data_IF_058990872317
#
_entry.id   IF_058990872317
#
_cell.length_a   1.000
_cell.length_b   1.000
_cell.length_c   1.000
_cell.angle_alpha   90.00
_cell.angle_beta   90.00
_cell.angle_gamma   90.00
#
_symmetry.space_group_name_H-M   'P 1'
#
loop_
_entity.id
_entity.type
_entity.pdbx_description
1 polymer ?
#
# COMPACT_ATOMS: atom_id res chain seq x y z
N UNK A 1 3.85 0.91 5.41
CA UNK A 1 4.54 -0.50 5.50
C UNK A 1 5.54 -0.27 5.09
N UNK A 2 6.66 -0.99 5.09
CA UNK A 2 8.26 -1.05 5.35
C UNK A 2 7.96 -2.44 4.87
N UNK A 3 9.46 -3.21 4.00
CA UNK A 3 9.23 -4.14 3.11
C UNK A 3 9.79 -5.07 4.21
N UNK A 4 9.12 -6.15 4.39
CA UNK A 4 9.90 -7.05 5.63
C UNK A 4 10.57 -8.25 4.74
N UNK A 5 11.76 -8.76 5.34
CA UNK A 5 12.20 -10.28 5.02
C UNK A 5 12.16 -10.92 6.44
N UNK A 6 11.98 -10.71 7.61
CA UNK A 6 11.53 -12.01 8.40
C UNK A 6 10.14 -12.16 9.10
N UNK A 7 9.43 -13.18 9.26
CA UNK A 7 8.39 -13.05 9.60
C UNK A 7 8.26 -13.86 10.62
N UNK A 8 7.22 -13.18 11.81
CA UNK A 8 7.48 -14.28 13.12
C UNK A 8 6.05 -14.78 13.55
N UNK A 9 5.38 -15.87 13.69
CA UNK A 9 4.43 -16.48 13.90
C UNK A 9 4.10 -16.58 15.26
N UNK A 10 3.37 -16.59 15.96
CA UNK A 10 2.58 -17.08 17.29
C UNK A 10 2.21 -18.73 17.20
N UNK A 11 2.81 -19.81 17.41
CA UNK A 11 2.60 -21.18 17.06
C UNK A 11 1.32 -21.86 17.97
N UNK A 12 1.00 -20.91 18.54
CA UNK A 12 -0.43 -21.23 19.58
C UNK A 12 -1.30 -20.86 18.26
N UNK A 13 -1.25 -20.12 17.71
CA UNK A 13 -2.35 -19.99 16.46
C UNK A 13 -2.42 -20.72 15.24
N UNK A 14 -0.94 -20.96 15.19
CA UNK A 14 -0.60 -22.13 14.03
C UNK A 14 -0.85 -23.86 14.53
N UNK A 15 -1.16 -23.44 15.51
CA UNK A 15 -0.91 -25.28 15.81
C UNK A 15 -2.09 -24.80 17.44
N UNK A 16 -3.40 -24.91 17.31
CA UNK A 16 -4.49 -24.39 18.19
C UNK A 16 -4.25 -25.69 18.47
N UNK A 17 -4.90 -24.99 20.03
CA UNK A 17 -4.90 -26.44 21.31
C UNK A 17 -6.71 -26.78 20.91
N UNK A 18 -6.93 -28.22 20.76
CA UNK A 18 -8.32 -28.43 20.77
C UNK A 18 -8.22 -29.13 21.78
N UNK A 19 -9.47 -29.20 22.67
CA UNK A 19 -9.80 -29.77 23.90
C UNK A 19 -10.72 -30.70 23.40
N UNK A 20 -9.50 -32.35 24.27
CA UNK A 20 -9.90 -33.79 24.16
C UNK A 20 -11.22 -34.05 24.62
N UNK A 21 -11.92 -35.37 23.82
CA UNK A 21 -13.46 -35.30 23.21
C UNK A 21 -13.48 -36.08 25.40
N UNK A 22 -14.62 -35.63 25.97
CA UNK A 22 -15.34 -36.53 26.89
C UNK A 22 -14.17 -35.68 28.40
N UNK A 23 -13.24 -34.30 28.03
CA UNK A 23 -12.96 -33.79 29.21
C UNK A 23 -13.84 -33.62 30.29
N UNK A 24 -13.14 -34.02 31.36
CA UNK A 24 -13.81 -33.54 32.83
C UNK A 24 -13.87 -32.47 33.46
N UNK A 25 -12.76 -31.43 33.02
CA UNK A 25 -12.98 -30.13 33.61
C UNK A 25 -13.26 -29.08 32.29
N UNK A 26 -14.03 -28.23 32.59
CA UNK A 26 -14.93 -27.67 31.97
C UNK A 26 -13.58 -26.33 31.23
N UNK A 27 -13.79 -26.63 29.81
CA UNK A 27 -12.57 -25.20 29.51
C UNK A 27 -12.26 -23.78 29.99
N UNK A 28 -13.51 -23.63 30.45
CA UNK A 28 -13.24 -21.96 31.18
C UNK A 28 -12.34 -21.84 32.09
N UNK A 29 -12.58 -23.54 33.21
CA UNK A 29 -11.45 -23.58 34.32
C UNK A 29 -9.99 -23.89 33.66
N UNK A 30 -10.12 -24.14 32.68
CA UNK A 30 -8.35 -24.70 31.75
C UNK A 30 -8.40 -22.93 31.76
N UNK A 31 -8.69 -22.80 30.84
CA UNK A 31 -8.36 -21.20 30.48
C UNK A 31 -8.11 -20.56 31.38
N UNK A 32 -9.13 -20.22 32.92
CA UNK A 32 -8.42 -19.42 33.94
C UNK A 32 -7.24 -20.17 34.54
N UNK A 33 -7.10 -21.06 34.52
CA UNK A 33 -6.23 -21.75 35.25
C UNK A 33 -4.71 -21.33 34.05
N UNK A 34 -4.52 -21.41 32.67
CA UNK A 34 -3.30 -20.73 31.98
C UNK A 34 -3.33 -19.73 32.15
N UNK A 35 -4.25 -18.62 32.33
CA UNK A 35 -4.25 -17.33 32.73
C UNK A 35 -3.86 -16.90 34.13
N UNK A 36 -3.49 -17.75 35.19
CA UNK A 36 -2.88 -17.94 36.24
C UNK A 36 -1.09 -17.50 36.49
N UNK A 37 -0.76 -17.11 37.24
CA UNK A 37 0.75 -16.92 37.75
C UNK A 37 1.79 -17.46 37.78
N UNK A 38 0.88 -18.99 38.67
CA UNK A 38 1.59 -20.30 38.21
C UNK A 38 2.32 -20.81 36.94
N UNK A 39 0.71 -20.54 36.47
CA UNK A 39 1.01 -21.41 34.57
C UNK A 39 1.89 -20.21 34.34
N UNK A 40 2.15 -19.25 33.92
CA UNK A 40 2.51 -18.36 33.44
C UNK A 40 4.13 -18.27 33.94
N UNK A 41 4.63 -18.48 34.97
CA UNK A 41 5.40 -19.13 35.60
C UNK A 41 6.18 -20.37 35.15
N UNK A 42 5.63 -21.35 35.10
CA UNK A 42 5.72 -22.73 34.02
C UNK A 42 5.96 -22.82 33.06
N UNK A 43 5.12 -21.79 32.22
CA UNK A 43 5.66 -21.37 30.54
C UNK A 43 7.00 -20.76 30.45
N UNK A 44 7.69 -20.45 31.46
CA UNK A 44 8.97 -19.74 31.38
C UNK A 44 10.14 -20.50 32.14
N UNK A 45 9.89 -21.38 32.24
CA UNK A 45 10.69 -22.68 33.03
C UNK A 45 10.91 -22.40 34.45
N UNK A 46 10.32 -21.63 35.12
CA UNK A 46 10.50 -20.92 36.52
C UNK A 46 9.61 -21.58 37.72
N UNK A 47 8.88 -22.89 37.48
CA UNK A 47 8.25 -23.55 38.01
C UNK A 47 8.10 -24.86 37.21
N UNK A 48 8.09 -26.07 38.66
CA UNK A 48 7.83 -27.40 38.11
C UNK A 48 6.40 -27.79 37.44
N UNK A 49 6.78 -29.25 36.74
CA UNK A 49 5.37 -29.10 36.33
C UNK A 49 4.37 -29.65 37.79
N UNK A 50 4.92 -30.81 38.74
CA UNK A 50 4.02 -31.68 39.56
C UNK A 50 3.89 -30.09 40.71
N UNK A 51 4.63 -29.32 40.64
CA UNK A 51 4.37 -28.05 41.67
C UNK A 51 3.70 -27.12 41.22
N UNK A 52 3.32 -26.95 39.90
CA UNK A 52 2.41 -26.12 39.69
C UNK A 52 1.28 -26.57 39.53
N UNK A 53 0.69 -28.38 39.07
CA UNK A 53 -0.74 -29.08 39.56
C UNK A 53 -0.95 -28.86 41.19
N UNK A 54 -0.06 -28.81 41.99
CA UNK A 54 -0.57 -28.84 43.57
C UNK A 54 -1.18 -27.26 43.78
N UNK A 55 -0.29 -26.83 43.48
CA UNK A 55 -1.03 -24.89 43.08
C UNK A 55 -2.19 -24.78 42.74
N UNK A 56 -2.37 -24.99 41.38
CA UNK A 56 -3.56 -25.30 40.62
C UNK A 56 -4.38 -26.16 41.39
N UNK A 57 -4.54 -26.95 41.85
CA UNK A 57 -5.23 -27.76 42.57
C UNK A 57 -5.71 -27.34 44.25
N UNK A 58 -4.98 -26.48 44.93
CA UNK A 58 -5.63 -25.28 46.19
C UNK A 58 -6.16 -24.32 45.33
N UNK A 59 -5.81 -24.00 43.84
CA UNK A 59 -6.54 -22.36 43.75
C UNK A 59 -8.03 -22.58 42.75
N UNK A 60 -7.97 -23.79 42.46
CA UNK A 60 -9.16 -24.14 41.81
C UNK A 60 -10.17 -25.49 42.42
N UNK A 61 -9.94 -25.96 43.92
CA UNK A 61 -10.52 -26.96 44.30
C UNK A 61 -10.60 -27.95 43.54
N UNK A 62 -9.80 -28.82 42.90
CA UNK A 62 -9.80 -29.55 42.44
C UNK A 62 -8.73 -30.92 42.18
N UNK A 63 -8.50 -31.90 42.61
CA UNK A 63 -8.04 -32.80 42.44
C UNK A 63 -6.37 -32.80 41.55
N UNK A 64 -5.00 -32.75 42.17
CA UNK A 64 -3.86 -33.09 41.30
C UNK A 64 -4.25 -33.90 40.31
N UNK A 65 -4.62 -34.77 40.53
CA UNK A 65 -4.33 -35.98 39.62
C UNK A 65 -5.11 -35.71 38.35
N UNK A 66 -6.64 -34.59 38.56
CA UNK A 66 -7.45 -34.92 37.67
C UNK A 66 -6.78 -33.65 36.81
N UNK A 67 -6.10 -32.34 37.45
CA UNK A 67 -5.29 -31.57 36.96
C UNK A 67 -4.31 -31.89 35.78
N UNK A 68 -3.21 -33.14 36.55
CA UNK A 68 -2.21 -33.46 35.96
C UNK A 68 -2.77 -34.24 34.52
N UNK A 69 -3.56 -35.43 34.67
CA UNK A 69 -4.36 -35.85 33.73
C UNK A 69 -4.72 -34.98 32.59
N UNK A 70 -5.80 -34.10 32.77
CA UNK A 70 -6.07 -33.19 31.85
C UNK A 70 -4.77 -32.54 31.00
N UNK A 71 -3.93 -31.94 31.53
CA UNK A 71 -2.86 -31.07 30.86
C UNK A 71 -1.86 -32.51 30.16
N UNK A 72 -1.96 -33.37 30.95
CA UNK A 72 -1.16 -34.64 29.92
C UNK A 72 -1.77 -35.07 28.42
N UNK A 73 -2.90 -35.29 29.08
CA UNK A 73 -3.65 -35.44 27.58
C UNK A 73 -4.56 -34.77 26.77
N UNK A 74 -3.70 -33.78 27.33
CA UNK A 74 -4.03 -32.58 26.27
C UNK A 74 -3.08 -32.03 25.02
N UNK A 75 -1.81 -32.73 25.73
CA UNK A 75 -0.78 -32.94 24.89
C UNK A 75 -1.07 -33.36 23.66
N UNK A 76 -2.18 -34.24 23.50
CA UNK A 76 -2.08 -34.86 21.84
C UNK A 76 -2.19 -34.14 20.86
N UNK A 77 -1.24 -34.42 19.78
CA UNK A 77 -1.26 -33.65 18.35
C UNK A 77 -2.03 -32.43 17.97
N UNK A 78 -1.49 -31.59 17.74
CA UNK A 78 -1.95 -30.30 17.40
C UNK A 78 -2.26 -30.36 15.69
N UNK A 79 -3.08 -30.42 15.56
CA UNK A 79 -2.94 -30.18 13.80
C UNK A 79 -2.87 -28.67 13.18
N UNK A 80 -2.03 -28.37 12.20
CA UNK A 80 -1.37 -26.72 11.96
C UNK A 80 -2.98 -26.04 11.61
N UNK A 81 -2.99 -24.90 11.23
CA UNK A 81 -4.07 -24.45 11.20
C UNK A 81 -4.04 -24.26 9.57
N UNK A 82 -5.33 -24.66 8.55
CA UNK A 82 -5.22 -24.48 7.27
C UNK A 82 -4.98 -23.46 6.61
N UNK A 83 -5.26 -22.58 7.31
CA UNK A 83 -4.68 -21.36 6.46
C UNK A 83 -3.44 -20.69 6.49
N UNK A 84 -3.66 -20.58 8.23
CA UNK A 84 -1.73 -19.95 8.27
C UNK A 84 -1.04 -20.45 7.71
N UNK A 85 -0.92 -21.97 8.03
CA UNK A 85 0.59 -22.87 7.42
C UNK A 85 0.29 -22.42 5.98
N UNK A 86 -0.33 -22.61 4.77
CA UNK A 86 0.18 -22.22 3.16
C UNK A 86 0.23 -20.73 3.64
N UNK A 87 0.19 -19.61 4.50
CA UNK A 87 0.79 -18.02 4.40
C UNK A 87 1.77 -18.35 4.55
N UNK A 88 2.55 -19.46 5.37
CA UNK A 88 3.54 -19.61 5.70
C UNK A 88 4.29 -20.11 4.76
N UNK A 89 4.30 -20.88 3.74
CA UNK A 89 4.74 -21.66 2.55
C UNK A 89 4.56 -20.66 1.52
N UNK A 90 3.70 -19.31 1.36
CA UNK A 90 3.43 -18.58 0.41
C UNK A 90 4.39 -17.74 0.72
N UNK A 91 5.41 -17.03 2.01
CA UNK A 91 5.92 -16.17 2.26
C UNK A 91 7.53 -17.04 2.04
N UNK A 92 7.54 -18.00 2.14
CA UNK A 92 8.66 -18.77 1.56
C UNK A 92 8.94 -18.70 0.57
N UNK A 93 7.92 -19.01 -0.76
CA UNK A 93 7.82 -18.76 -2.02
C UNK A 93 8.33 -17.63 -2.66
N UNK A 94 7.48 -16.21 -2.39
CA UNK A 94 7.19 -15.19 -2.88
C UNK A 94 8.42 -14.52 -2.49
N UNK A 95 9.72 -15.16 -1.41
CA UNK A 95 10.81 -14.49 -1.32
C UNK A 95 11.29 -15.59 -0.88
N UNK A 96 12.54 -16.20 -1.77
CA UNK A 96 13.35 -17.33 -0.96
C UNK A 96 14.30 -17.31 0.01
N UNK A 97 14.83 -15.80 0.13
CA UNK A 97 15.48 -15.22 1.46
C UNK A 97 14.69 -14.95 2.21
N UNK A 98 13.24 -14.82 2.50
CA UNK A 98 12.55 -14.23 3.39
C UNK A 98 13.02 -15.72 5.00
N UNK A 99 12.90 -14.97 6.21
CA UNK A 99 13.22 -16.01 7.36
C UNK A 99 11.80 -16.01 8.08
N UNK A 100 11.74 -17.49 8.33
CA UNK A 100 10.11 -17.46 9.28
C UNK A 100 10.40 -18.28 10.13
N UNK A 101 10.17 -17.37 11.52
CA UNK A 101 10.39 -17.85 12.93
C UNK A 101 8.73 -18.36 13.46
N UNK A 102 8.88 -19.19 14.22
CA UNK A 102 7.70 -19.86 15.55
C UNK A 102 8.23 -19.04 16.91
N UNK A 103 7.68 -18.21 17.28
CA UNK A 103 7.20 -18.04 18.72
C UNK A 103 6.52 -18.65 19.11
N UNK A 104 6.11 -19.31 20.53
CA UNK A 104 5.30 -20.00 21.53
C UNK A 104 5.70 -19.62 22.99
N UNK A 105 4.01 -19.45 23.50
CA UNK A 105 4.26 -19.48 25.17
C UNK A 105 4.06 -20.84 25.14
N UNK A 106 5.11 -22.00 25.99
CA UNK A 106 4.93 -23.60 26.06
C UNK A 106 6.01 -23.95 26.95
N UNK A 107 5.78 -24.36 27.55
CA UNK A 107 6.68 -25.28 29.24
C UNK A 107 7.08 -26.01 27.94
N UNK A 108 8.57 -26.35 28.70
CA UNK A 108 9.82 -27.51 28.39
C UNK A 108 8.77 -28.47 28.34
N UNK A 109 8.47 -29.47 29.08
CA UNK A 109 7.60 -30.69 28.97
C UNK A 109 6.46 -31.19 27.51
N UNK A 110 6.19 -29.58 27.36
CA UNK A 110 5.01 -29.50 26.56
C UNK A 110 5.39 -29.67 24.95
N UNK A 111 6.51 -28.59 25.08
CA UNK A 111 7.19 -28.43 23.97
C UNK A 111 7.64 -29.97 23.71
N UNK A 112 8.57 -30.33 24.57
CA UNK A 112 9.49 -32.00 24.01
C UNK A 112 7.92 -32.89 23.66
N UNK A 113 6.94 -33.02 24.41
CA UNK A 113 5.76 -33.74 23.80
C UNK A 113 5.09 -33.53 22.81
N UNK A 114 4.95 -32.12 22.00
CA UNK A 114 4.58 -31.58 20.51
C UNK A 114 6.07 -32.33 19.93
N UNK A 115 7.24 -32.24 19.92
CA UNK A 115 8.29 -32.36 19.31
C UNK A 115 8.05 -33.76 19.16
N UNK A 116 7.89 -34.69 19.88
CA UNK A 116 8.01 -36.05 19.69
C UNK A 116 6.21 -36.62 18.67
N UNK A 117 5.54 -36.02 19.03
CA UNK A 117 4.06 -35.97 17.98
C UNK A 117 4.11 -35.57 17.20
N UNK A 118 4.24 -34.69 16.72
CA UNK A 118 4.46 -33.03 15.38
C UNK A 118 5.24 -34.23 14.42
N UNK A 119 4.63 -34.19 13.00
CA UNK A 119 5.34 -34.66 11.85
C UNK A 119 6.67 -33.40 11.62
N UNK A 120 7.81 -34.01 11.52
CA UNK A 120 8.77 -33.52 11.43
C UNK A 120 8.92 -32.74 10.10
N UNK A 121 8.25 -32.55 9.22
CA UNK A 121 8.14 -31.78 8.08
C UNK A 121 7.46 -30.12 8.07
N UNK A 122 6.61 -30.70 9.00
CA UNK A 122 5.55 -28.82 9.42
C UNK A 122 6.59 -28.22 10.46
N UNK A 123 7.66 -28.48 11.19
CA UNK A 123 8.72 -27.94 11.38
C UNK A 123 10.03 -27.42 10.89
N UNK A 124 9.83 -28.04 9.66
CA UNK A 124 10.78 -27.56 8.54
C UNK A 124 10.49 -26.34 8.14
N UNK A 125 9.37 -25.91 8.00
CA UNK A 125 9.04 -24.71 7.55
C UNK A 125 9.32 -23.49 8.26
N UNK A 126 9.70 -23.29 9.37
CA UNK A 126 10.52 -22.76 10.17
C UNK A 126 11.84 -22.29 10.42
N UNK A 127 12.32 -21.56 9.85
CA UNK A 127 14.14 -21.26 10.07
C UNK A 127 14.82 -21.13 11.56
N UNK A 128 13.71 -21.36 12.45
CA UNK A 128 13.53 -21.18 13.95
C UNK A 128 12.31 -21.18 14.45
N UNK A 129 12.22 -21.63 15.65
CA UNK A 129 11.60 -22.12 17.09
C UNK A 129 12.27 -21.15 18.44
N UNK A 130 11.31 -20.46 18.78
CA UNK A 130 11.80 -19.91 20.22
C UNK A 130 10.76 -20.02 20.83
N UNK A 131 10.82 -20.48 22.28
CA UNK A 131 9.23 -20.54 23.29
C UNK A 131 9.78 -19.90 24.46
N UNK A 132 8.91 -19.70 24.93
CA UNK A 132 8.87 -18.92 26.11
C UNK A 132 9.53 -19.79 27.61
N UNK A 133 9.97 -21.09 27.48
CA UNK A 133 10.68 -21.59 28.34
C UNK A 133 12.12 -21.74 28.02
N UNK A 134 12.60 -21.62 26.94
CA UNK A 134 13.99 -21.52 26.33
C UNK A 134 14.41 -20.20 26.66
N UNK A 135 13.71 -19.25 26.36
CA UNK A 135 13.46 -17.45 26.39
C UNK A 135 13.59 -17.26 27.90
N UNK A 136 12.75 -17.90 28.58
CA UNK A 136 12.83 -17.35 30.21
C UNK A 136 11.89 -16.46 30.65
N UNK A 137 11.14 -15.99 29.58
CA UNK A 137 10.29 -15.28 28.92
C UNK A 137 9.43 -14.97 28.53
N UNK A 138 7.74 -14.41 28.46
CA UNK A 138 6.86 -14.65 27.59
C UNK A 138 6.74 -13.82 26.40
N UNK A 139 6.01 -14.03 24.96
CA UNK A 139 5.70 -13.66 23.72
C UNK A 139 4.77 -12.24 24.57
N UNK A 140 4.55 -12.22 26.02
CA UNK A 140 3.59 -10.35 25.75
C UNK A 140 4.66 -9.53 26.68
N UNK A 141 5.70 -9.89 26.81
CA UNK A 141 7.18 -8.84 27.40
C UNK A 141 8.05 -8.33 25.75
N UNK A 142 8.71 -7.18 25.92
CA UNK A 142 9.35 -6.83 25.41
C UNK A 142 11.19 -7.78 25.18
N UNK A 143 11.42 -7.77 26.59
CA UNK A 143 12.95 -8.98 26.53
C UNK A 143 12.42 -10.09 25.76
N UNK A 144 11.53 -10.95 25.93
CA UNK A 144 11.20 -12.05 24.90
C UNK A 144 11.83 -12.17 23.50
N UNK A 145 11.49 -10.57 22.77
CA UNK A 145 11.80 -10.51 21.46
C UNK A 145 13.53 -9.61 21.35
N UNK A 146 13.62 -9.44 22.50
CA UNK A 146 15.40 -8.89 22.32
C UNK A 146 15.95 -10.00 22.68
N UNK A 147 16.01 -10.82 23.14
CA UNK A 147 16.39 -12.36 22.87
C UNK A 147 15.98 -13.20 22.09
N UNK A 148 15.08 -13.05 21.21
CA UNK A 148 14.87 -13.53 19.70
C UNK A 148 15.76 -12.80 18.97
N UNK A 149 15.93 -11.15 19.13
CA UNK A 149 16.47 -10.74 17.98
C UNK A 149 18.04 -10.97 17.72
N UNK A 150 18.60 -11.07 19.81
CA UNK A 150 20.16 -11.61 19.55
C UNK A 150 20.19 -12.75 18.82
N UNK A 151 19.54 -13.71 19.48
CA UNK A 151 20.17 -15.42 19.35
C UNK A 151 20.04 -15.32 17.37
N UNK A 152 18.66 -14.86 16.93
CA UNK A 152 18.65 -15.12 15.19
C UNK A 152 19.03 -13.32 14.31
N UNK A 153 19.84 -12.79 15.34
CA UNK A 153 20.91 -11.48 14.42
C UNK A 153 19.66 -11.21 13.20
N UNK A 154 18.49 -10.69 13.56
CA UNK A 154 17.02 -10.01 12.84
C UNK A 154 16.80 -8.52 12.85
N UNK A 155 17.12 -8.57 11.54
CA UNK A 155 16.58 -6.60 11.77
C UNK A 155 15.17 -6.35 12.00
N UNK A 156 15.32 -5.91 13.25
CA UNK A 156 14.20 -5.46 13.79
C UNK A 156 13.20 -4.72 12.90
N UNK A 157 13.68 -3.72 12.28
CA UNK A 157 13.55 -2.72 11.00
C UNK A 157 12.76 -3.66 9.72
N UNK A 158 12.83 -4.74 9.57
CA UNK A 158 12.12 -5.52 8.64
C UNK A 158 12.14 -6.74 9.25
N UNK A 159 11.15 -6.98 10.46
CA UNK A 159 10.73 -7.70 10.99
C UNK A 159 8.86 -7.50 11.27
N UNK A 160 8.40 -8.56 10.96
CA UNK A 160 6.76 -8.79 11.07
C UNK A 160 6.18 -9.39 11.84
N UNK A 161 5.45 -9.59 13.46
CA UNK A 161 4.98 -10.05 14.29
C UNK A 161 3.63 -10.48 13.91
N UNK A 162 2.92 -11.92 13.61
CA UNK A 162 1.99 -12.19 13.47
C UNK A 162 0.99 -12.88 14.47
N UNK A 163 0.06 -12.32 15.33
CA UNK A 163 -0.27 -12.43 16.08
C UNK A 163 -1.81 -11.84 16.31
N UNK A 164 -2.90 -12.43 17.16
CA UNK A 164 -4.07 -12.16 17.34
C UNK A 164 -4.26 -11.71 18.56
N UNK A 165 -3.07 -11.88 19.12
CA UNK A 165 -2.58 -11.41 20.68
C UNK A 165 -2.20 -9.34 20.81
N UNK A 166 -2.81 -8.64 21.10
CA UNK A 166 -2.29 -7.22 21.04
C UNK A 166 -1.34 -7.55 21.96
N UNK A 167 -1.22 -8.12 23.21
CA UNK A 167 -0.37 -8.15 24.28
C UNK A 167 1.27 -8.30 23.36
N UNK A 168 1.04 -9.42 22.59
CA UNK A 168 1.47 -9.52 22.01
C UNK A 168 2.61 -8.85 20.85
N UNK A 169 1.58 -7.94 20.18
CA UNK A 169 1.67 -7.07 19.19
C UNK A 169 2.41 -5.87 19.83
N UNK A 170 2.06 -5.39 20.68
CA UNK A 170 2.32 -4.18 21.85
C UNK A 170 3.82 -4.61 22.73
N UNK A 171 4.33 -5.87 22.45
CA UNK A 171 5.75 -6.57 22.81
C UNK A 171 6.76 -6.36 22.03
N UNK A 172 5.97 -6.55 20.74
CA UNK A 172 6.83 -6.65 19.70
C UNK A 172 7.41 -5.08 19.02
N UNK A 173 6.46 -4.10 18.89
CA UNK A 173 6.57 -3.38 18.11
C UNK A 173 7.26 -1.64 19.29
N UNK A 174 7.04 -1.83 20.92
CA UNK A 174 7.90 -1.23 21.69
C UNK A 174 9.54 -1.91 20.44
N UNK A 175 10.13 -2.52 19.90
CA UNK A 175 11.86 -2.59 19.82
C UNK A 175 11.59 -2.15 17.96
N UNK A 176 9.97 -1.89 17.68
CA UNK A 176 10.26 -1.69 15.86
C UNK A 176 10.24 -2.95 15.36
N UNK A 177 9.94 -3.67 15.31
CA UNK A 177 9.04 -4.86 15.49
C UNK A 177 7.59 -4.61 14.51
N UNK A 178 7.29 -4.77 13.54
CA UNK A 178 5.76 -4.51 12.46
C UNK A 178 4.83 -5.48 13.02
N UNK A 179 3.60 -4.63 14.09
CA UNK A 179 2.62 -5.63 13.95
C UNK A 179 1.31 -5.80 12.95
N UNK A 180 1.47 -6.94 12.71
CA UNK A 180 0.46 -7.69 12.44
C UNK A 180 -0.57 -8.06 13.32
N UNK A 181 -1.74 -7.36 13.47
CA UNK A 181 -2.26 -7.86 14.16
C UNK A 181 -3.67 -8.22 13.36
N UNK A 182 -4.60 -9.23 13.52
CA UNK A 182 -5.44 -9.99 12.34
C UNK A 182 -6.70 -10.76 13.39
N UNK A 183 -7.94 -11.09 12.56
CA UNK A 183 -8.39 -11.54 13.43
C UNK A 183 -8.85 -12.81 12.70
N UNK A 184 -9.33 -14.10 13.29
CA UNK A 184 -9.09 -15.56 12.25
C UNK A 184 -10.08 -15.28 11.53
N UNK A 185 -11.42 -14.76 11.64
CA UNK A 185 -12.95 -14.48 10.62
C UNK A 185 -11.98 -13.67 9.29
N UNK A 186 -10.96 -12.83 9.57
CA UNK A 186 -10.03 -12.01 8.63
C UNK A 186 -9.44 -12.14 7.98
N UNK A 187 -9.03 -13.54 7.24
CA UNK A 187 -7.79 -14.22 7.00
C UNK A 187 -7.46 -13.73 5.82
N UNK A 188 -8.51 -13.51 4.86
CA UNK A 188 -8.28 -12.37 3.74
C UNK A 188 -7.61 -11.07 3.64
N UNK A 189 -7.68 -10.45 4.63
CA UNK A 189 -7.02 -9.30 5.02
C UNK A 189 -5.27 -9.43 5.50
N UNK A 190 -5.25 -10.51 6.00
CA UNK A 190 -4.10 -11.24 6.77
C UNK A 190 -2.97 -11.68 5.37
N UNK A 191 -3.82 -12.06 4.74
CA UNK A 191 -3.19 -12.57 3.32
C UNK A 191 -2.52 -11.52 2.08
N UNK A 192 -3.58 -10.46 2.37
CA UNK A 192 -3.00 -9.23 1.68
C UNK A 192 -2.18 -8.97 2.64
N UNK A 193 -2.18 -8.35 3.68
CA UNK A 193 -1.16 -7.87 4.87
C UNK A 193 0.09 -8.55 4.41
N UNK A 194 0.33 -10.17 4.64
CA UNK A 194 1.31 -10.31 4.46
C UNK A 194 2.34 -10.36 2.97
N UNK A 195 1.18 -10.66 2.14
CA UNK A 195 1.97 -10.55 0.63
C UNK A 195 2.72 -8.64 0.31
N UNK A 196 1.88 -7.94 0.96
CA UNK A 196 2.23 -6.32 0.71
C UNK A 196 3.89 -6.35 1.72
N UNK A 197 3.84 -6.53 3.01
CA UNK A 197 5.20 -6.64 3.42
C UNK A 197 5.97 -7.52 3.09
N UNK A 198 5.94 -8.68 2.17
CA UNK A 198 7.00 -9.71 1.82
C UNK A 198 7.11 -9.19 0.18
N UNK A 199 6.68 -8.37 -0.79
CA UNK A 199 6.81 -8.11 -2.25
C UNK A 199 7.66 -6.46 -2.11
N UNK A 200 8.40 -6.75 -3.23
CA UNK A 200 8.96 -5.65 -3.32
C UNK A 200 7.99 -4.41 -4.29
N UNK A 201 6.97 -3.55 -4.19
CA UNK A 201 5.93 -3.30 -4.89
C UNK A 201 6.41 -2.71 -6.05
N UNK A 202 7.64 -1.74 -5.82
CA UNK A 202 8.48 -1.19 -7.03
C UNK A 202 8.95 -2.47 -7.79
N UNK A 203 9.79 -3.16 -7.90
CA UNK A 203 10.27 -4.07 -8.70
C UNK A 203 9.10 -5.51 -8.78
N UNK A 204 8.10 -5.36 -8.64
CA UNK A 204 7.39 -6.20 -8.99
C UNK A 204 6.24 -5.45 -10.12
N UNK A 205 6.03 -4.08 -9.80
CA UNK A 205 5.18 -3.19 -11.23
C UNK A 205 6.57 -2.49 -12.10
N UNK A 206 7.98 -1.98 -12.19
CA UNK A 206 8.77 -2.33 -12.97
C UNK A 206 8.29 -3.67 -13.71
N UNK A 207 9.19 -4.55 -13.24
CA UNK A 207 8.85 -6.26 -13.58
C UNK A 207 7.39 -6.00 -14.85
N UNK A 208 6.27 -6.29 -14.23
CA UNK A 208 4.91 -6.16 -14.70
C UNK A 208 5.16 -4.93 -16.20
N UNK A 209 5.65 -3.90 -15.97
CA UNK A 209 5.39 -2.46 -16.81
C UNK A 209 6.72 -3.67 -18.13
N UNK A 210 7.65 -3.98 -17.57
CA UNK A 210 8.14 -4.57 -18.44
C UNK A 210 7.92 -5.95 -19.38
N UNK A 211 7.68 -6.34 -18.65
CA UNK A 211 6.83 -7.79 -19.62
C UNK A 211 5.55 -7.38 -20.11
N UNK A 212 5.02 -6.04 -19.84
CA UNK A 212 3.37 -5.68 -21.31
C UNK A 212 3.97 -4.50 -21.82
N UNK A 213 4.89 -3.94 -21.92
CA UNK A 213 5.83 -3.35 -23.01
C UNK A 213 5.23 -3.28 -24.11
N UNK A 214 4.45 -2.18 -25.14
CA UNK A 214 4.06 -2.37 -26.15
C UNK A 214 2.26 -3.02 -26.29
N UNK A 215 2.13 -3.44 -25.18
CA UNK A 215 0.64 -4.09 -24.95
C UNK A 215 -0.53 -3.15 -24.34
N UNK A 216 -0.11 -2.10 -23.75
CA UNK A 216 -0.74 -1.34 -22.21
C UNK A 216 -1.95 -0.78 -22.98
N UNK A 217 -2.86 -0.85 -23.58
CA UNK A 217 -3.58 0.09 -24.25
C UNK A 217 -4.67 0.42 -23.25
N UNK A 218 -5.24 1.34 -23.52
CA UNK A 218 -6.89 1.60 -22.53
C UNK A 218 -7.60 0.96 -22.52
N UNK A 219 -8.67 0.50 -21.70
CA UNK A 219 -9.82 -0.78 -21.94
C UNK A 219 -10.99 0.47 -21.32
N UNK A 220 -12.19 0.34 -22.37
CA UNK A 220 -13.42 0.61 -21.75
C UNK A 220 -14.35 -0.14 -20.35
N UNK A 221 -14.99 0.50 -19.69
CA UNK A 221 -15.75 -0.20 -18.74
C UNK A 221 -16.83 -1.34 -19.39
N UNK A 222 -16.87 -1.74 -20.55
CA UNK A 222 -17.62 -2.50 -21.61
C UNK A 222 -16.45 -3.32 -22.26
N UNK A 223 -15.37 -3.79 -21.63
CA UNK A 223 -13.95 -4.28 -22.50
C UNK A 223 -13.91 -4.40 -24.10
N UNK A 224 -13.69 -3.10 -24.50
CA UNK A 224 -13.29 -2.62 -25.55
C UNK A 224 -11.79 -1.49 -25.56
N UNK A 225 -10.93 -2.57 -26.23
CA UNK A 225 -9.43 -1.56 -26.47
C UNK A 225 -10.04 -0.24 -26.94
N UNK A 226 -8.98 0.52 -26.36
CA UNK A 226 -8.97 1.79 -26.77
C UNK A 226 -7.84 2.43 -27.01
N UNK A 227 -6.95 2.93 -28.20
CA UNK A 227 -5.76 3.13 -28.28
C UNK A 227 -5.68 4.80 -28.38
N UNK A 228 -5.43 5.14 -27.29
CA UNK A 228 -5.34 6.89 -26.78
C UNK A 228 -4.00 7.08 -26.91
N UNK A 229 -3.68 8.19 -26.60
CA UNK A 229 -2.14 8.68 -26.95
C UNK A 229 -1.70 9.59 -25.80
N UNK A 230 -3.29 9.73 -24.93
CA UNK A 230 -3.29 10.78 -23.88
C UNK A 230 -2.04 9.90 -22.48
N UNK A 231 -2.97 8.35 -21.90
CA UNK A 231 -2.51 7.82 -21.12
C UNK A 231 -0.75 7.46 -21.39
N UNK A 232 -0.79 7.58 -22.76
CA UNK A 232 0.49 6.51 -23.14
C UNK A 232 1.58 7.50 -22.83
N UNK A 233 1.39 9.00 -23.33
CA UNK A 233 2.17 10.09 -22.91
C UNK A 233 2.29 10.42 -21.31
N UNK A 234 1.15 10.57 -20.54
CA UNK A 234 1.29 10.01 -19.52
C UNK A 234 2.16 9.33 -18.54
N UNK A 235 2.13 7.78 -19.12
CA UNK A 235 2.90 6.81 -18.91
C UNK A 235 4.68 6.81 -19.32
N UNK A 236 4.63 7.60 -19.86
CA UNK A 236 6.10 7.77 -20.49
C UNK A 236 6.56 9.05 -19.90
N UNK A 237 5.86 9.71 -19.17
CA UNK A 237 6.21 11.18 -18.35
C UNK A 237 6.45 10.32 -16.77
N UNK A 238 5.84 9.40 -16.53
CA UNK A 238 5.95 9.31 -15.16
C UNK A 238 7.23 8.34 -15.16
N UNK A 239 7.38 6.95 -16.03
CA UNK A 239 8.46 5.87 -16.77
C UNK A 239 9.33 6.59 -17.01
N UNK A 240 9.62 7.61 -17.93
CA UNK A 240 10.44 7.58 -18.46
C UNK A 240 11.66 6.85 -19.74
N UNK A 241 10.38 6.04 -19.92
CA UNK A 241 10.60 4.57 -20.90
C UNK A 241 9.73 5.09 -21.85
N UNK A 242 9.90 5.18 -23.42
CA UNK A 242 9.56 4.97 -24.61
C UNK A 242 8.63 4.06 -24.38
N UNK A 243 7.04 4.24 -24.42
CA UNK A 243 5.79 3.26 -24.92
C UNK A 243 5.32 4.10 -25.96
N UNK A 244 5.52 3.73 -27.45
CA UNK A 244 4.90 4.44 -28.10
C UNK A 244 3.15 4.33 -29.13
N UNK A 245 3.21 4.76 -29.74
CA UNK A 245 1.77 4.49 -30.22
C UNK A 245 1.36 4.71 -31.09
N UNK A 246 -0.24 4.40 -32.57
CA UNK A 246 -0.25 4.51 -33.61
C UNK A 246 -1.39 5.89 -33.97
N UNK A 247 -1.32 6.31 -35.49
CA UNK A 247 -1.82 7.39 -36.06
C UNK A 247 -2.79 8.34 -36.27
N UNK A 248 -3.95 7.90 -35.57
CA UNK A 248 -4.76 8.93 -35.79
C UNK A 248 -6.38 8.73 -34.71
N UNK A 249 -6.00 10.06 -34.29
CA UNK A 249 -7.32 10.58 -33.18
C UNK A 249 -7.22 12.26 -34.03
N UNK A 250 -8.43 12.96 -33.47
CA UNK A 250 -8.35 14.41 -33.79
C UNK A 250 -7.50 15.04 -32.56
N UNK A 251 -6.92 15.68 -32.94
CA UNK A 251 -5.70 16.55 -32.10
C UNK A 251 -6.61 17.49 -31.39
N UNK A 252 -6.52 17.11 -30.13
CA UNK A 252 -6.93 17.72 -28.67
C UNK A 252 -5.54 18.36 -28.51
N UNK A 253 -6.27 19.57 -27.62
CA UNK A 253 -5.13 20.59 -26.83
C UNK A 253 -4.49 20.37 -25.68
N UNK A 254 -4.94 19.31 -24.82
CA UNK A 254 -4.60 18.75 -23.85
C UNK A 254 -3.61 17.55 -23.84
N UNK A 255 -3.48 16.54 -25.15
CA UNK A 255 -2.74 15.80 -25.21
C UNK A 255 -1.44 16.69 -26.52
N UNK A 256 -1.73 17.38 -26.82
CA UNK A 256 -0.68 18.58 -27.74
C UNK A 256 0.41 18.78 -26.52
N UNK A 257 -0.52 19.26 -25.46
CA UNK A 257 0.16 20.40 -24.29
C UNK A 257 0.92 19.04 -23.41
N UNK A 258 0.63 18.27 -23.30
CA UNK A 258 1.53 16.83 -22.63
C UNK A 258 2.43 16.45 -23.37
N UNK A 259 1.81 16.45 -24.82
CA UNK A 259 3.56 15.82 -25.71
C UNK A 259 4.39 16.87 -26.03
N UNK A 260 4.42 17.93 -25.82
CA UNK A 260 5.30 19.00 -25.79
C UNK A 260 5.63 18.95 -24.57
N UNK A 261 5.68 19.00 -22.94
CA UNK A 261 5.78 18.76 -21.81
C UNK A 261 6.86 17.78 -21.68
N UNK A 262 6.23 16.75 -22.04
CA UNK A 262 6.68 15.08 -21.58
C UNK A 262 7.97 14.67 -22.72
N UNK A 263 7.65 15.29 -23.84
CA UNK A 263 8.64 15.54 -24.90
C UNK A 263 9.34 16.38 -25.22
N UNK A 264 9.87 17.23 -23.85
CA UNK A 264 10.43 18.15 -24.39
C UNK A 264 11.62 18.36 -25.39
N UNK A 265 12.49 17.14 -25.48
CA UNK A 265 13.69 16.96 -26.56
C UNK A 265 13.39 16.76 -28.00
N UNK A 266 12.27 16.28 -28.16
CA UNK A 266 11.57 16.03 -29.70
C UNK A 266 11.05 17.19 -30.41
N UNK A 267 10.68 18.26 -29.43
CA UNK A 267 10.08 19.26 -30.36
C UNK A 267 11.17 20.50 -30.03
N UNK A 268 11.25 21.39 -31.55
CA UNK A 268 12.19 22.45 -31.33
C UNK A 268 11.80 23.11 -30.95
N UNK A 269 12.39 24.46 -30.48
CA UNK A 269 11.46 25.45 -29.70
C UNK A 269 10.76 26.33 -31.05
N UNK A 270 11.30 26.52 -32.19
CA UNK A 270 10.42 26.99 -33.05
C UNK A 270 8.94 25.73 -33.56
N UNK A 271 8.82 24.88 -33.71
CA UNK A 271 7.62 24.20 -33.25
C UNK A 271 6.68 24.08 -32.30
N UNK A 272 7.40 24.36 -31.24
CA UNK A 272 6.39 24.99 -30.27
C UNK A 272 5.82 26.27 -29.93
N UNK A 273 6.39 27.06 -30.27
CA UNK A 273 6.07 28.29 -30.71
C UNK A 273 5.09 28.46 -31.89
N UNK A 274 5.02 27.77 -32.42
CA UNK A 274 4.14 27.93 -33.84
C UNK A 274 2.69 27.23 -32.42
N UNK A 275 2.65 25.70 -32.04
CA UNK A 275 1.77 24.81 -31.70
C UNK A 275 0.95 25.80 -30.56
N UNK A 276 2.05 26.90 -29.56
CA UNK A 276 1.29 27.81 -28.83
C UNK A 276 0.85 28.83 -29.57
N UNK A 277 1.23 28.99 -30.48
CA UNK A 277 0.68 30.46 -31.44
C UNK A 277 -1.04 30.00 -32.17
N UNK A 278 -0.64 29.00 -32.60
CA UNK A 278 -2.03 28.01 -32.77
C UNK A 278 -3.27 27.56 -31.54
N UNK A 279 -2.78 27.45 -30.28
CA UNK A 279 -3.71 27.33 -29.35
C UNK A 279 -4.39 28.61 -28.76
N UNK A 280 -3.48 29.89 -29.45
CA UNK A 280 -4.19 30.78 -28.72
C UNK A 280 -5.62 31.49 -30.25
N UNK A 281 -5.27 30.74 -30.75
CA UNK A 281 -6.30 31.40 -31.83
C UNK A 281 -7.37 30.63 -31.66
N UNK A 282 -7.79 29.60 -30.41
CA UNK A 282 -8.96 28.78 -30.21
C UNK A 282 -9.33 29.65 -28.50
N UNK A 283 -8.72 31.04 -28.59
CA UNK A 283 -9.34 31.69 -27.54
C UNK A 283 -10.92 31.78 -27.52
N UNK A 284 -12.18 31.55 -26.76
CA UNK A 284 -13.14 32.25 -26.20
C UNK A 284 -12.66 34.08 -26.28
N UNK A 285 -14.12 34.50 -26.05
CA UNK A 285 -14.50 35.75 -25.73
C UNK A 285 -14.02 36.08 -24.30
N UNK A 286 -13.52 35.28 -23.47
CA UNK A 286 -13.11 35.56 -22.22
C UNK A 286 -11.54 35.57 -21.85
N UNK A 287 -10.75 34.86 -22.78
CA UNK A 287 -9.71 34.78 -22.87
C UNK A 287 -9.00 32.86 -22.49
N UNK A 288 -9.86 32.18 -22.33
CA UNK A 288 -9.74 31.03 -22.55
C UNK A 288 -10.15 30.26 -23.35
N UNK A 289 -8.46 29.65 -23.49
CA UNK A 289 -8.41 28.54 -24.97
C UNK A 289 -9.44 27.40 -24.47
N UNK A 290 -10.01 26.37 -25.37
CA UNK A 290 -10.74 25.58 -25.83
C UNK A 290 -10.17 24.18 -25.80
N UNK A 291 -10.74 23.22 -25.46
CA UNK A 291 -10.38 22.02 -25.41
C UNK A 291 -10.13 21.37 -26.78
N UNK A 292 -10.50 21.80 -27.85
CA UNK A 292 -10.24 21.58 -29.33
C UNK A 292 -10.28 22.00 -30.05
N UNK A 293 -8.99 21.79 -31.36
CA UNK A 293 -8.93 23.17 -32.33
C UNK A 293 -9.50 22.99 -33.39
N UNK A 294 -11.17 22.04 -32.88
CA UNK A 294 -12.85 22.72 -33.47
C UNK A 294 -13.34 23.42 -33.26
N UNK A 295 -13.44 24.46 -33.39
CA UNK A 295 -14.19 25.82 -33.25
C UNK A 295 -15.94 25.32 -32.78
N UNK A 296 -16.45 24.31 -33.36
CA UNK A 296 -17.61 24.01 -33.55
C UNK A 296 -17.90 22.91 -32.00
N UNK A 297 -16.74 22.73 -31.15
CA UNK A 297 -16.59 22.35 -29.90
C UNK A 297 -16.40 23.02 -28.92
N UNK A 298 -17.00 24.28 -28.53
CA UNK A 298 -16.78 25.48 -27.61
C UNK A 298 -16.81 24.40 -26.48
N UNK A 299 -15.79 23.69 -25.95
CA UNK A 299 -15.56 23.07 -24.43
C UNK A 299 -14.59 23.91 -24.03
N UNK A 300 -14.62 24.35 -22.73
CA UNK A 300 -14.00 24.29 -21.34
C UNK A 300 -13.77 23.12 -20.31
N UNK A 301 -12.85 22.77 -20.44
CA UNK A 301 -12.01 21.92 -19.03
C UNK A 301 -11.15 22.53 -18.48
N UNK A 302 -10.84 22.81 -16.88
CA UNK A 302 -10.10 23.16 -15.81
C UNK A 302 -8.87 22.49 -16.04
N UNK A 303 -8.99 21.17 -16.10
CA UNK A 303 -7.94 20.21 -16.08
C UNK A 303 -7.12 20.23 -17.07
N UNK A 304 -7.60 20.85 -18.59
CA UNK A 304 -6.61 20.53 -19.89
C UNK A 304 -6.33 21.92 -19.78
N UNK A 305 -7.14 23.21 -19.24
CA UNK A 305 -6.47 24.70 -18.87
C UNK A 305 -5.23 24.36 -18.23
N UNK A 306 -5.20 23.70 -17.26
CA UNK A 306 -3.40 23.66 -16.41
C UNK A 306 -2.69 22.85 -17.23
N UNK A 307 -3.07 22.01 -17.82
CA UNK A 307 -1.84 21.59 -18.77
C UNK A 307 -1.47 22.27 -19.72
N UNK A 308 -2.22 23.01 -20.62
CA UNK A 308 -1.34 24.54 -21.61
C UNK A 308 -0.74 25.79 -20.56
N UNK A 309 -1.32 25.59 -19.33
CA UNK A 309 -0.75 26.79 -18.57
C UNK A 309 0.70 26.39 -18.77
N UNK A 310 0.78 24.71 -17.84
CA UNK A 310 2.30 24.46 -18.06
C UNK A 310 3.23 24.22 -19.24
N UNK A 311 2.32 24.21 -20.49
CA UNK A 311 3.00 24.04 -21.79
C UNK A 311 3.69 25.80 -22.21
N UNK A 312 2.90 26.94 -21.83
CA UNK A 312 2.93 28.07 -21.84
C UNK A 312 3.90 28.40 -21.01
N UNK A 313 4.05 28.12 -19.68
CA UNK A 313 4.86 27.76 -18.41
C UNK A 313 6.48 27.59 -18.50
N UNK A 314 6.49 26.28 -19.15
CA UNK A 314 7.50 25.59 -19.25
C UNK A 314 8.41 26.36 -21.10
N UNK A 315 7.89 26.89 -21.33
CA UNK A 315 8.25 28.10 -22.52
C UNK A 315 8.42 29.50 -22.49
N UNK A 316 8.18 30.06 -21.32
CA UNK A 316 8.35 31.23 -20.87
C UNK A 316 7.12 32.06 -21.15
N UNK A 317 5.99 32.14 -21.61
CA UNK A 317 4.61 32.38 -22.28
C UNK A 317 3.71 32.36 -21.75
N UNK A 318 4.05 32.01 -20.65
CA UNK A 318 2.33 31.98 -19.71
C UNK A 318 1.70 33.51 -19.18
N UNK A 319 2.53 34.39 -19.61
CA UNK A 319 2.11 35.82 -19.46
C UNK A 319 0.82 36.21 -20.70
N UNK A 320 0.96 35.45 -21.23
CA UNK A 320 -0.34 35.56 -22.78
C UNK A 320 -1.76 35.04 -22.19
N UNK A 321 -2.01 33.96 -21.47
CA UNK A 321 -2.97 33.32 -20.66
C UNK A 321 -2.94 34.12 -18.94
N UNK A 322 -3.02 35.25 -18.96
CA UNK A 322 -3.48 36.19 -17.49
C UNK A 322 -4.95 35.48 -17.21
N UNK A 323 -5.92 35.45 -17.88
CA UNK A 323 -7.14 35.13 -16.96
C UNK A 323 -7.37 34.03 -16.71
N UNK A 324 -6.65 32.42 -17.72
CA UNK A 324 -6.61 31.22 -17.74
C UNK A 324 -6.09 31.05 -16.12
N UNK A 325 -4.99 31.61 -15.91
CA UNK A 325 -3.95 31.59 -14.36
C UNK A 325 -4.69 31.85 -13.32
N UNK A 326 -5.35 33.01 -13.49
CA UNK A 326 -6.57 34.00 -12.37
C UNK A 326 -7.81 33.06 -11.90
N UNK A 327 -8.13 32.14 -13.43
CA UNK A 327 -9.55 31.15 -13.24
C UNK A 327 -9.12 29.70 -12.32
N UNK A 328 -7.88 29.06 -12.62
CA UNK A 328 -7.10 28.20 -11.97
C UNK A 328 -6.80 28.96 -10.79
N UNK A 329 -6.27 29.78 -9.97
CA UNK A 329 -6.36 30.23 -8.90
C UNK A 329 -7.77 30.42 -8.58
N UNK A 330 -8.61 30.54 -8.53
CA UNK A 330 -10.30 30.83 -8.43
C UNK A 330 -10.64 29.50 -8.01
N UNK A 331 -10.25 28.68 -9.11
CA UNK A 331 -11.10 27.22 -8.95
C UNK A 331 -10.26 26.74 -7.70
N UNK A 332 -8.75 26.46 -7.41
CA UNK A 332 -8.18 26.12 -6.12
C UNK A 332 -8.96 27.14 -5.02
N UNK A 333 -9.17 28.39 -4.93
CA UNK A 333 -9.40 28.72 -3.58
C UNK A 333 -11.07 28.57 -3.50
N UNK A 334 -11.80 28.26 -4.59
CA UNK A 334 -12.99 27.96 -4.28
C UNK A 334 -13.71 26.63 -3.96
N UNK A 335 -12.93 25.80 -4.18
CA UNK A 335 -12.55 23.88 -4.24
C UNK A 335 -13.38 23.60 -5.18
N UNK A 336 -13.65 24.57 -6.18
CA UNK A 336 -14.66 23.79 -7.66
C UNK A 336 -13.93 22.68 -8.19
N UNK A 337 -12.69 22.41 -8.16
CA UNK A 337 -12.23 21.26 -9.04
C UNK A 337 -13.01 20.03 -8.11
N UNK A 338 -13.53 19.62 -6.77
CA UNK A 338 -13.85 18.55 -5.97
C UNK A 338 -15.10 17.74 -7.31
N UNK A 339 -15.40 19.10 -7.83
CA UNK A 339 -16.66 17.97 -8.80
C UNK A 339 -16.09 17.72 -9.93
N UNK A 340 -14.77 17.46 -9.97
CA UNK A 340 -14.03 16.80 -11.31
C UNK A 340 -14.82 18.08 -13.00
N UNK A 341 -15.12 17.32 -14.16
CA UNK A 341 -14.88 17.47 -15.09
C UNK A 341 -16.34 17.12 -15.83
N UNK A 342 -16.17 17.54 -17.10
CA UNK A 342 -17.45 16.80 -18.16
C UNK A 342 -16.37 14.85 -18.27
N UNK A 343 -15.29 15.09 -18.70
CA UNK A 343 -14.31 13.87 -18.80
C UNK A 343 -14.09 13.24 -17.65
N UNK A 344 -13.49 14.44 -16.63
CA UNK A 344 -12.65 13.73 -15.22
C UNK A 344 -13.42 13.66 -14.31
N UNK A 345 -14.28 12.76 -14.27
CA UNK A 345 -15.53 13.24 -13.28
C UNK A 345 -15.19 12.27 -12.27
N UNK A 346 -14.34 11.37 -11.79
CA UNK A 346 -14.16 10.08 -10.87
C UNK A 346 -13.03 9.81 -10.65
N UNK A 347 -11.86 11.05 -10.93
CA UNK A 347 -10.49 11.28 -10.58
C UNK A 347 -10.79 12.85 -9.61
N UNK A 348 -11.88 12.96 -10.55
CA UNK A 348 -11.54 14.76 -9.90
C UNK A 348 -10.71 15.68 -9.28
N UNK A 349 -10.52 15.52 -8.09
CA UNK A 349 -9.78 16.20 -7.15
C UNK A 349 -8.17 15.75 -7.66
N UNK A 350 -8.39 14.60 -7.40
CA UNK A 350 -7.04 14.41 -7.07
C UNK A 350 -6.04 14.47 -8.27
N UNK A 351 -6.54 14.83 -9.45
CA UNK A 351 -6.10 14.49 -11.06
C UNK A 351 -5.70 16.10 -11.45
N UNK A 352 -6.97 16.85 -11.01
CA UNK A 352 -6.44 18.35 -10.99
C UNK A 352 -5.65 18.87 -10.70
N UNK A 353 -5.40 18.30 -8.72
CA UNK A 353 -4.36 18.73 -8.27
C UNK A 353 -2.79 17.90 -8.44
N UNK A 354 -2.90 16.95 -9.10
CA UNK A 354 -2.08 16.23 -9.84
C UNK A 354 -1.35 17.02 -10.89
N UNK A 355 -1.94 17.75 -11.98
CA UNK A 355 -1.80 18.30 -12.83
C UNK A 355 -1.21 20.06 -12.53
N UNK A 356 -1.87 20.15 -11.24
CA UNK A 356 -1.57 21.50 -10.71
C UNK A 356 0.14 21.32 -10.39
N UNK A 357 0.60 19.95 -9.53
CA UNK A 357 1.77 19.74 -9.25
C UNK A 357 2.49 20.08 -9.91
N UNK A 358 2.58 19.69 -11.75
CA UNK A 358 3.07 19.75 -12.80
C UNK A 358 3.40 21.03 -13.18
N UNK A 359 2.70 21.97 -13.13
CA UNK A 359 2.60 23.29 -13.47
C UNK A 359 3.43 24.35 -12.20
N UNK A 360 3.23 23.35 -10.83
CA UNK A 360 4.05 24.19 -9.46
C UNK A 360 5.79 23.73 -9.72
N UNK A 361 5.87 22.68 -9.88
CA UNK A 361 7.15 21.82 -10.23
C UNK A 361 8.46 22.72 -10.89
N UNK A 362 7.53 23.44 -11.79
CA UNK A 362 8.57 24.14 -13.07
C UNK A 362 9.34 25.63 -12.13
N UNK A 363 10.74 25.54 -13.01
CA UNK A 363 11.71 26.13 -11.60
C UNK A 363 11.44 27.72 -12.09
N UNK A 364 10.66 28.09 -13.05
CA UNK A 364 10.59 29.27 -13.52
C UNK A 364 8.98 29.97 -12.28
N UNK A 365 9.68 31.55 -12.11
CA UNK A 365 8.36 32.29 -11.19
C UNK A 365 7.25 32.59 -11.99
N UNK A 366 6.27 31.88 -11.06
CA UNK A 366 4.48 32.10 -11.52
C UNK A 366 4.68 33.86 -11.43
N UNK A 367 3.67 33.91 -12.12
CA UNK A 367 3.04 36.08 -11.82
C UNK A 367 2.90 36.25 -10.67
N UNK A 368 3.17 37.47 -10.65
CA UNK A 368 2.92 38.13 -9.26
C UNK A 368 1.70 37.87 -8.74
N UNK A 369 0.36 37.14 -9.58
CA UNK A 369 -0.66 37.35 -9.09
C UNK A 369 -1.10 35.78 -8.15
N UNK A 370 -0.19 35.04 -8.55
CA UNK A 370 0.02 33.82 -8.48
C UNK A 370 0.99 33.07 -7.16
N UNK A 371 1.55 34.37 -6.49
CA UNK A 371 2.33 34.10 -5.28
C UNK A 371 2.05 33.12 -4.17
N UNK A 372 0.54 33.21 -3.69
CA UNK A 372 -0.14 32.40 -3.00
C UNK A 372 -0.17 31.41 -3.40
N UNK A 373 0.20 30.87 -4.58
CA UNK A 373 -0.92 29.46 -5.03
C UNK A 373 -0.26 28.08 -4.60
N UNK A 374 1.31 28.16 -4.28
CA UNK A 374 1.84 27.25 -3.92
C UNK A 374 1.80 26.69 -2.12
N UNK A 375 1.48 27.79 -0.93
CA UNK A 375 0.61 28.06 -0.04
C UNK A 375 -0.95 26.99 0.03
N UNK A 376 -1.50 27.58 -0.60
CA UNK A 376 -3.16 27.35 -0.97
C UNK A 376 -3.32 25.95 -1.51
N UNK A 377 -1.97 25.53 -2.54
CA UNK A 377 -1.83 24.16 -3.32
C UNK A 377 -1.92 23.20 -2.05
N UNK A 378 -0.82 23.11 -1.01
CA UNK A 378 -0.50 22.66 0.09
C UNK A 378 -1.59 22.53 0.55
N UNK A 379 -2.30 23.35 1.14
CA UNK A 379 -3.25 23.20 1.99
C UNK A 379 -4.47 22.25 1.55
N UNK A 380 -4.76 22.40 0.02
CA UNK A 380 -5.84 22.32 -0.66
C UNK A 380 -5.48 20.41 -0.70
N UNK A 381 -4.16 19.93 -1.23
CA UNK A 381 -3.57 18.35 -1.17
C UNK A 381 -3.60 18.06 0.40
N UNK A 382 -3.25 19.33 1.66
CA UNK A 382 -3.67 18.24 3.00
C UNK A 382 -5.19 17.63 3.25
N UNK A 383 -6.31 18.47 2.53
CA UNK A 383 -7.54 18.20 2.43
C UNK A 383 -7.83 17.09 2.54
N UNK A 384 -7.27 16.93 1.49
CA UNK A 384 -7.28 15.47 0.64
C UNK A 384 -7.20 14.25 1.33
N UNK A 385 -6.20 13.97 2.26
CA UNK A 385 -5.73 13.16 2.96
C UNK A 385 -6.84 12.37 3.88
N UNK A 386 -6.72 10.89 3.18
CA UNK A 386 -7.81 9.95 3.40
C UNK A 386 -8.53 9.48 3.30
N UNK A 387 -8.70 10.24 2.05
CA UNK A 387 -10.23 10.47 1.23
C UNK A 387 -10.33 8.96 0.05
N UNK A 388 -11.16 8.28 -0.04
CA UNK A 388 -11.44 7.11 -0.54
C UNK A 388 -10.57 8.01 -2.30
N UNK A 389 -10.41 6.89 -2.52
CA UNK A 389 -9.43 6.97 -4.29
C UNK A 389 -9.30 5.46 -5.03
N UNK A 390 -9.32 4.99 -6.02
CA UNK A 390 -8.76 4.26 -7.06
C UNK A 390 -7.53 3.98 -6.75
N UNK A 391 -6.41 3.27 -7.25
CA UNK A 391 -5.23 3.03 -7.51
C UNK A 391 -4.46 4.63 -8.09
N UNK A 392 -5.60 4.81 -9.14
CA UNK A 392 -5.01 6.02 -9.75
C UNK A 392 -5.11 7.71 -8.94
N UNK A 393 -6.01 7.45 -8.45
CA UNK A 393 -6.52 8.92 -7.57
C UNK A 393 -5.60 8.88 -6.32
N UNK A 394 -4.98 7.12 -5.74
CA UNK A 394 -4.45 7.30 -4.73
C UNK A 394 -2.71 8.02 -5.05
N UNK A 395 -2.38 7.50 -6.35
CA UNK A 395 -1.11 8.12 -6.65
C UNK A 395 -0.84 9.10 -7.21
N UNK A 396 -2.07 9.62 -7.69
CA UNK A 396 -1.82 11.27 -8.48
C UNK A 396 -2.20 12.19 -7.17
N UNK A 397 -2.30 12.01 -6.02
CA UNK A 397 -2.46 12.52 -4.51
C UNK A 397 -1.33 11.94 -3.69
N UNK A 398 -0.54 11.21 -3.91
CA UNK A 398 0.52 10.91 -2.89
C UNK A 398 1.56 11.67 -3.79
N UNK A 399 1.50 11.91 -5.51
CA UNK A 399 2.18 12.52 -5.96
C UNK A 399 2.88 14.06 -5.83
N UNK A 400 1.16 14.35 -5.94
CA UNK A 400 1.10 15.73 -5.68
C UNK A 400 1.54 16.19 -4.16
N UNK A 401 0.95 15.68 -3.47
CA UNK A 401 1.65 15.53 -1.71
C UNK A 401 3.27 15.95 -1.69
N UNK A 402 4.09 14.77 -2.60
CA UNK A 402 5.73 15.12 -2.33
C UNK A 402 6.11 16.30 -3.12
N UNK A 403 5.23 16.53 -4.04
CA UNK A 403 5.07 17.74 -4.82
C UNK A 403 5.70 19.22 -4.08
N UNK A 404 4.90 19.13 -2.69
CA UNK A 404 5.08 19.98 -2.07
C UNK A 404 5.37 19.66 -0.80
N UNK A 405 6.27 18.78 -0.42
CA UNK A 405 7.29 18.16 0.81
C UNK A 405 6.21 17.75 1.70
N UNK A 406 4.64 17.31 1.44
CA UNK A 406 3.75 16.43 1.97
C UNK A 406 3.88 14.95 1.88
N UNK A 407 3.06 14.44 3.46
CA UNK A 407 3.68 12.85 3.08
C UNK A 407 2.10 12.09 3.49
N UNK A 408 1.47 11.54 2.83
CA UNK A 408 0.21 10.94 2.70
C UNK A 408 0.42 9.48 3.15
N UNK A 409 0.67 9.35 4.72
CA UNK A 409 0.81 7.64 4.66
C UNK A 409 -0.26 6.94 4.37
N UNK A 410 -1.64 7.30 5.31
CA UNK A 410 -2.65 6.76 4.91
C UNK A 410 -3.43 6.01 3.30
N UNK A 411 -2.80 7.60 2.79
CA UNK A 411 -3.12 6.93 0.81
C UNK A 411 -1.77 5.93 0.70
N UNK A 412 -0.66 6.42 1.16
CA UNK A 412 0.49 5.11 0.38
C UNK A 412 -0.11 3.54 1.01
N UNK A 413 -0.21 3.75 2.56
CA UNK A 413 -0.49 2.45 3.31
C UNK A 413 -1.65 1.84 2.18
N UNK A 414 -2.61 2.33 2.07
CA UNK A 414 -3.85 1.55 0.95
C UNK A 414 -3.26 1.59 -0.71
N UNK A 415 -2.45 2.36 -1.09
CA UNK A 415 -1.77 2.31 -2.31
C UNK A 415 -1.42 0.66 -2.42
N UNK A 416 -0.42 0.39 -1.40
CA UNK A 416 0.33 -0.57 -1.34
C UNK A 416 -0.34 -2.01 -0.85
N UNK A 417 -1.60 -1.68 -0.74
CA UNK A 417 -2.54 -2.80 -0.15
C UNK A 417 -3.86 -3.42 -1.35
N UNK A 418 -3.44 -2.31 -2.72
CA UNK A 418 -4.05 -2.30 -3.64
C UNK A 418 -3.32 -3.23 -4.57
N UNK A 419 -1.87 -3.67 -4.34
CA UNK A 419 -0.96 -4.11 -5.39
C UNK A 419 -1.84 -5.51 -5.65
N UNK A 420 -2.22 -6.14 -7.14
CA UNK A 420 -2.33 -6.94 -7.72
C UNK A 420 -1.00 -8.62 -7.49
N UNK A 421 -1.74 -9.60 -7.43
CA UNK A 421 -0.93 -10.96 -7.31
C UNK A 421 -0.02 -10.76 -8.26
N UNK A 422 -0.06 -10.11 -9.95
CA UNK A 422 0.89 -10.53 -11.10
C UNK A 422 1.58 -8.61 -10.86
N UNK A 423 1.43 -8.05 -10.04
CA UNK A 423 2.60 -6.90 -9.65
C UNK A 423 2.44 -5.60 -10.32
N UNK A 424 0.54 -5.67 -10.77
CA UNK A 424 0.44 -4.27 -11.24
C UNK A 424 -0.75 -3.66 -10.12
N UNK A 425 -1.32 -2.53 -10.88
CA UNK A 425 -2.16 -2.43 -9.81
C UNK A 425 -4.34 -2.55 -10.59
N UNK A 426 -4.89 -2.27 -9.85
CA UNK A 426 -5.84 -2.52 -10.89
C UNK A 426 -6.62 -1.57 -11.16
N UNK A 427 -7.27 -1.49 -12.65
CA UNK A 427 -7.36 -0.44 -13.38
C UNK A 427 -8.00 0.77 -13.11
N UNK A 428 -7.68 2.10 -13.17
CA UNK A 428 -7.73 3.02 -12.57
C UNK A 428 -8.71 3.80 -13.97
N UNK A 429 -9.65 4.69 -13.89
CA UNK A 429 -10.39 4.80 -14.99
C UNK A 429 -10.36 6.47 -14.97
N UNK A 430 -9.55 6.79 -15.87
CA UNK A 430 -9.04 8.17 -16.02
C UNK A 430 -10.29 9.39 -16.25
N UNK A 431 -10.84 9.31 -17.54
CA UNK A 431 -11.77 9.58 -17.82
C UNK A 431 -13.18 8.94 -18.95
N UNK A 432 -14.05 9.51 -18.96
CA UNK A 432 -15.05 9.33 -19.55
C UNK A 432 -15.36 9.86 -20.85
N UNK A 433 -16.24 9.54 -22.13
CA UNK A 433 -16.85 9.53 -23.09
C UNK A 433 -18.28 10.54 -22.65
N UNK A 434 -18.27 11.86 -23.17
CA UNK A 434 -18.66 12.82 -22.62
C UNK A 434 -20.40 12.65 -23.44
N UNK A 435 -21.00 11.62 -23.85
CA UNK A 435 -22.01 11.45 -24.51
C UNK A 435 -22.72 10.20 -24.19
N UNK A 436 -21.93 8.95 -23.98
CA UNK A 436 -22.39 7.85 -23.45
C UNK A 436 -21.84 7.33 -22.15
N UNK A 437 -21.04 8.08 -21.38
CA UNK A 437 -20.57 7.76 -20.15
C UNK A 437 -19.81 6.85 -19.63
N UNK A 438 -19.31 6.29 -20.97
CA UNK A 438 -18.45 4.87 -20.80
C UNK A 438 -17.10 5.43 -20.28
N UNK A 439 -16.72 4.78 -19.52
CA UNK A 439 -15.54 4.83 -18.85
C UNK A 439 -14.00 4.55 -19.38
N UNK A 440 -12.78 5.15 -19.61
CA UNK A 440 -11.72 4.60 -20.28
C UNK A 440 -10.54 4.81 -19.23
N UNK A 441 -10.03 3.57 -18.95
CA UNK A 441 -9.13 3.44 -17.62
C UNK A 441 -7.92 2.96 -18.49
N UNK A 442 -6.56 2.86 -17.84
CA UNK A 442 -5.50 2.17 -18.10
C UNK A 442 -4.59 1.73 -17.14
N UNK A 443 -4.58 0.16 -17.19
CA UNK A 443 -4.06 -0.46 -15.72
C UNK A 443 -2.65 -0.11 -16.47
N UNK A 444 -1.99 0.00 -17.53
CA UNK A 444 -0.25 0.59 -17.61
C UNK A 444 0.00 1.93 -16.73
N UNK A 445 -0.89 2.64 -16.85
CA UNK A 445 -0.98 4.50 -16.64
C UNK A 445 -1.05 4.20 -15.26
N UNK A 446 -1.95 3.15 -14.29
CA UNK A 446 -2.16 2.81 -13.07
C UNK A 446 -1.08 2.63 -12.36
N UNK A 447 -0.57 1.04 -12.95
CA UNK A 447 0.59 0.50 -12.82
C UNK A 447 1.94 1.54 -12.59
N UNK A 448 2.07 2.32 -13.67
CA UNK A 448 3.46 3.46 -13.53
C UNK A 448 3.17 4.50 -12.60
N UNK A 449 1.99 4.71 -12.70
CA UNK A 449 1.69 6.13 -11.45
C UNK A 449 1.68 5.71 -9.66
N UNK A 450 1.16 4.00 -9.50
CA UNK A 450 1.89 3.80 -8.42
C UNK A 450 2.96 3.57 -7.88
N UNK A 451 3.93 3.00 -9.27
CA UNK A 451 5.25 3.11 -8.71
C UNK A 451 5.99 4.17 -8.73
N UNK A 452 5.85 5.43 -9.65
CA UNK A 452 6.07 6.54 -9.39
C UNK A 452 5.96 7.48 -8.02
N UNK A 453 4.65 6.97 -7.63
CA UNK A 453 4.40 7.14 -6.37
C UNK A 453 4.94 6.63 -5.15
N UNK A 454 4.52 5.70 -4.75
CA UNK A 454 5.50 4.85 -3.85
C UNK A 454 7.12 5.34 -3.86
N UNK A 455 7.88 5.39 -5.05
CA UNK A 455 9.17 5.64 -5.24
C UNK A 455 9.24 7.26 -4.76
N UNK A 456 8.22 8.40 -4.93
CA UNK A 456 8.78 9.76 -4.78
C UNK A 456 8.61 9.64 -3.44
N UNK A 457 7.38 8.66 -2.82
CA UNK A 457 7.19 8.57 -1.12
C UNK A 457 8.25 8.31 -0.34
N UNK A 458 9.13 7.53 -0.52
CA UNK A 458 10.18 6.47 0.08
C UNK A 458 11.51 7.80 0.45
N UNK A 459 11.55 8.33 -1.37
CA UNK A 459 12.60 9.17 -1.28
C UNK A 459 12.21 10.67 -0.61
N UNK A 460 11.04 10.91 -0.31
CA UNK A 460 10.90 11.69 1.04
C UNK A 460 11.23 11.65 2.09
N UNK A 461 11.13 10.21 2.78
CA UNK A 461 10.86 9.60 3.93
C UNK A 461 12.48 9.63 4.04
N UNK A 462 13.70 9.01 3.01
CA UNK A 462 15.06 9.68 3.51
C UNK A 462 15.79 11.06 3.41
N UNK A 463 15.02 11.76 3.19
CA UNK A 463 15.55 12.92 3.50
C UNK A 463 14.91 13.58 4.94
N UNK A 464 14.42 12.78 5.25
CA UNK A 464 13.95 13.50 6.94
C UNK A 464 14.94 12.37 7.95
#
# INVERSE_FOLDING_TARGET
>A
MSLCDSFIFDLAEVFPWTSPPGAMIPSETIRRMMHSTPYLDYERNRLGEDELYIILSSQFSLPVSLIAEHFRSSRSNRRAHDILFPCIRYLKRARPRSRVYGVWNISTPDWDAFLNTSPSDLLTEFDGVTTSSDAGERISRAEFFRRLVESTGQDVSRSALISTEVEHIIAATTLGIVGVHYRLNEVSELKRTLRTLARDAIADGERWLSDHAGRMWSTTDTGVDVKDNFNQLLMLEVTSSPVLTTADYPADIDTTSIACTAMDDYFPADMKNDIMDDILTTRNEDGFTLMYHDPSRPRLDHVVCVNVLTFFHANGRIHELPQMLDWVVTILKARAYVWGTRYYMYLGADLFLYFLSRLLALPSPLPGHAVGLQALFKERVAERFGEPGDASALSMRILAAAACGLQDRRGYDQLLMLQEEDGAWPTGWIYKYGMSDILIGNKGLTTAMAVAAIRKSRELEAER
#
